data_IF_730101793982
#
_entry.id   IF_730101793982
#
_cell.length_a   1.000
_cell.length_b   1.000
_cell.length_c   1.000
_cell.angle_alpha   90.00
_cell.angle_beta   90.00
_cell.angle_gamma   90.00
#
_symmetry.space_group_name_H-M   'P 1'
#
loop_
_entity.id
_entity.type
_entity.pdbx_description
1 polymer ?
#
# COMPACT_ATOMS: atom_id res chain seq x y z
N UNK A 1 -8.58 20.41 5.31
CA UNK A 1 -9.50 19.96 4.16
C UNK A 1 -8.57 18.93 4.23
N UNK A 2 -9.88 17.24 3.84
CA UNK A 2 -9.70 16.52 3.17
C UNK A 2 -8.07 16.45 2.47
N UNK A 3 -7.40 15.57 2.27
CA UNK A 3 -5.76 15.32 1.79
C UNK A 3 -6.94 14.54 0.26
N UNK A 4 -6.72 15.51 -0.86
CA UNK A 4 -6.93 14.65 -1.97
C UNK A 4 -5.84 13.94 -2.35
N UNK A 5 -7.00 12.80 -3.37
CA UNK A 5 -5.86 11.72 -3.69
C UNK A 5 -4.73 12.03 -4.84
N UNK A 6 -4.88 13.28 -5.76
CA UNK A 6 -4.31 13.73 -7.06
C UNK A 6 -2.99 14.24 -5.93
N UNK A 7 -2.81 15.24 -4.84
CA UNK A 7 -2.09 15.64 -4.23
C UNK A 7 -1.35 14.56 -3.42
N UNK A 8 -1.91 13.19 -2.76
CA UNK A 8 -1.07 12.51 -2.62
C UNK A 8 -0.34 11.66 -3.74
N UNK A 9 -0.68 11.68 -5.09
CA UNK A 9 -0.17 11.05 -6.12
C UNK A 9 1.01 11.82 -6.61
N UNK A 10 0.78 13.37 -7.07
CA UNK A 10 1.47 14.25 -7.32
C UNK A 10 2.87 14.55 -6.05
N UNK A 11 2.51 14.15 -4.66
CA UNK A 11 4.01 14.16 -4.08
C UNK A 11 4.79 13.01 -4.31
N UNK A 12 4.14 11.81 -3.89
CA UNK A 12 4.54 10.51 -4.14
C UNK A 12 5.79 10.64 -5.18
N UNK A 13 4.92 10.48 -6.46
CA UNK A 13 5.72 10.44 -7.60
C UNK A 13 6.68 11.78 -7.89
N UNK A 14 6.54 12.66 -7.48
CA UNK A 14 7.85 14.12 -7.50
C UNK A 14 9.13 12.94 -6.64
N UNK A 15 8.66 12.83 -5.66
CA UNK A 15 9.48 12.38 -4.56
C UNK A 15 11.06 11.10 -5.21
N UNK A 16 9.60 10.29 -5.29
CA UNK A 16 10.53 8.78 -6.14
C UNK A 16 9.83 8.35 -7.34
N UNK A 17 10.76 7.73 -8.21
CA UNK A 17 10.15 6.69 -9.79
C UNK A 17 9.24 5.96 -8.89
N UNK A 18 8.09 6.13 -9.34
CA UNK A 18 7.24 4.98 -8.73
C UNK A 18 6.32 4.60 -10.28
N UNK A 19 6.62 3.06 -9.98
CA UNK A 19 6.06 1.94 -11.47
C UNK A 19 4.42 2.00 -11.52
N UNK A 20 4.19 1.82 -10.05
CA UNK A 20 2.58 1.25 -9.84
C UNK A 20 2.13 2.24 -8.76
N UNK A 21 1.24 3.03 -8.80
CA UNK A 21 0.48 3.51 -7.14
C UNK A 21 -0.75 2.72 -7.71
N UNK A 22 -1.59 2.92 -6.17
CA UNK A 22 -3.04 2.70 -6.37
C UNK A 22 -3.66 3.00 -4.30
N UNK A 23 -4.18 3.87 -4.88
CA UNK A 23 -4.36 4.61 -3.36
C UNK A 23 -6.00 4.01 -3.24
N UNK A 24 -6.63 3.45 -2.16
CA UNK A 24 -7.88 2.90 -1.41
C UNK A 24 -8.30 3.81 -0.30
N UNK A 25 -9.55 4.48 -0.63
CA UNK A 25 -10.23 4.76 0.26
C UNK A 25 -10.90 3.73 1.50
N UNK A 26 -10.30 3.12 2.59
CA UNK A 26 -10.88 2.16 3.55
C UNK A 26 -11.81 2.93 4.36
N UNK A 27 -12.13 3.97 4.06
CA UNK A 27 -13.12 4.87 5.35
C UNK A 27 -14.23 4.60 4.96
N UNK A 28 -14.96 3.84 4.05
CA UNK A 28 -16.20 4.28 3.38
C UNK A 28 -16.72 5.59 3.22
N UNK A 29 -15.75 6.43 2.57
CA UNK A 29 -16.22 7.95 2.24
C UNK A 29 -15.98 8.88 3.76
N UNK A 30 -15.72 8.33 5.22
CA UNK A 30 -15.49 8.95 6.14
C UNK A 30 -14.46 10.19 6.34
N UNK A 31 -12.91 9.47 5.10
CA UNK A 31 -11.31 10.08 5.04
C UNK A 31 -10.76 9.97 5.87
N UNK A 32 -11.09 8.90 7.07
CA UNK A 32 -10.12 8.51 7.91
C UNK A 32 -9.22 7.55 8.30
N UNK A 33 -9.14 6.47 7.00
CA UNK A 33 -8.20 5.25 6.85
C UNK A 33 -8.44 5.02 5.23
N UNK A 34 -6.72 5.69 4.93
CA UNK A 34 -6.58 5.46 3.60
C UNK A 34 -5.27 4.33 3.56
N UNK A 35 -5.40 3.58 2.36
CA UNK A 35 -4.54 2.30 1.93
C UNK A 35 -3.82 3.05 0.88
N UNK A 36 -2.45 2.61 0.39
CA UNK A 36 -1.58 3.32 -0.81
C UNK A 36 -0.49 1.90 -0.63
N UNK A 37 -0.46 1.48 -2.61
CA UNK A 37 -0.01 0.53 -2.93
C UNK A 37 1.15 0.86 -3.46
N UNK A 38 2.36 1.26 -3.13
CA UNK A 38 3.51 1.94 -4.08
C UNK A 38 4.59 0.92 -4.35
N UNK A 39 4.74 0.77 -5.41
CA UNK A 39 5.63 -0.02 -6.75
C UNK A 39 6.86 0.42 -6.97
N UNK A 40 8.06 0.43 -6.65
CA UNK A 40 9.24 1.16 -6.86
C UNK A 40 10.40 0.38 -7.30
N UNK A 41 11.35 0.91 -8.12
CA UNK A 41 12.46 0.13 -8.11
C UNK A 41 13.94 0.94 -7.41
N UNK A 42 13.05 2.26 -6.89
CA UNK A 42 14.01 2.71 -5.30
C UNK A 42 13.26 2.09 -3.68
N UNK A 43 12.63 1.39 -4.08
CA UNK A 43 12.78 0.46 -2.31
C UNK A 43 13.77 -0.93 -2.99
N UNK A 44 14.09 -1.80 -3.82
CA UNK A 44 15.13 -2.51 -4.69
C UNK A 44 16.24 -2.18 -3.32
N UNK A 45 16.76 -3.56 -2.85
CA UNK A 45 18.06 -3.31 -1.57
C UNK A 45 17.75 -2.61 -0.72
N UNK A 46 16.68 -1.55 -0.70
CA UNK A 46 16.04 -1.33 0.97
C UNK A 46 15.97 -2.10 2.22
N UNK A 47 15.73 -2.08 3.11
CA UNK A 47 14.81 -2.40 4.00
C UNK A 47 13.39 -1.90 4.21
N UNK A 48 12.59 -2.80 4.51
CA UNK A 48 11.18 -2.59 4.92
C UNK A 48 10.93 -1.29 5.96
N UNK A 49 11.79 -1.50 7.23
CA UNK A 49 11.76 -0.18 7.88
C UNK A 49 12.26 1.34 7.04
N UNK A 50 13.54 1.03 6.22
CA UNK A 50 13.70 2.23 5.55
C UNK A 50 12.89 2.54 4.81
N UNK A 51 12.17 1.57 3.87
CA UNK A 51 11.25 2.00 2.98
C UNK A 51 10.05 2.96 3.19
N UNK A 52 9.34 2.41 5.03
CA UNK A 52 8.64 2.92 5.75
C UNK A 52 8.90 4.08 5.73
N UNK A 53 9.97 4.54 6.96
CA UNK A 53 10.53 6.01 7.31
C UNK A 53 10.27 7.17 6.29
N UNK A 54 11.02 6.75 5.17
CA UNK A 54 10.81 6.86 3.68
C UNK A 54 9.41 7.97 3.17
N UNK A 55 8.29 7.21 3.20
CA UNK A 55 7.28 7.39 2.80
C UNK A 55 6.48 7.93 3.87
N UNK A 56 6.68 7.94 4.92
CA UNK A 56 5.83 8.65 6.16
C UNK A 56 7.16 9.96 5.94
N UNK A 57 8.12 10.56 5.95
CA UNK A 57 8.12 11.31 6.02
C UNK A 57 7.85 11.96 4.70
N UNK A 58 7.83 11.53 3.72
CA UNK A 58 6.99 12.10 2.59
C UNK A 58 5.99 12.88 2.57
N UNK A 59 5.02 12.07 3.23
CA UNK A 59 3.85 12.33 3.61
C UNK A 59 3.22 12.51 5.25
N UNK A 60 4.39 13.30 5.85
CA UNK A 60 4.26 13.29 7.24
C UNK A 60 3.63 14.33 7.17
N UNK A 61 3.22 15.74 6.62
CA UNK A 61 1.88 16.29 6.83
C UNK A 61 0.85 16.26 6.64
N UNK A 62 0.49 15.30 5.35
CA UNK A 62 -0.81 13.83 5.08
C UNK A 62 -1.18 13.39 6.22
N UNK A 63 -0.32 11.95 6.67
CA UNK A 63 -0.59 11.49 7.52
C UNK A 63 -0.66 12.43 8.68
N UNK A 64 0.26 13.40 9.27
CA UNK A 64 -0.55 14.13 10.62
C UNK A 64 -2.16 14.63 10.79
N UNK A 65 -2.84 14.13 9.47
CA UNK A 65 -4.67 15.02 9.20
C UNK A 65 -4.84 14.00 8.84
N UNK A 66 -4.53 12.56 9.17
CA UNK A 66 -5.41 11.25 8.68
C UNK A 66 -5.50 10.51 10.00
N UNK A 67 -6.21 9.96 10.10
CA UNK A 67 -6.62 9.06 11.92
C UNK A 67 -5.67 7.57 11.17
N UNK A 68 -5.55 7.16 10.33
CA UNK A 68 -4.68 5.84 10.10
C UNK A 68 -4.11 6.04 8.60
N UNK A 69 -3.02 5.73 8.50
CA UNK A 69 -2.63 5.56 7.09
C UNK A 69 -1.59 3.99 7.11
N UNK A 70 -2.43 3.13 5.97
CA UNK A 70 -1.81 2.10 5.74
C UNK A 70 -0.99 2.72 4.21
N UNK A 71 0.42 2.00 4.16
CA UNK A 71 1.11 1.85 3.42
C UNK A 71 1.94 0.77 2.90
N UNK A 72 1.84 -0.11 1.84
CA UNK A 72 2.63 -1.34 1.29
C UNK A 72 3.57 -0.66 0.04
N UNK A 73 5.05 -0.32 0.56
CA UNK A 73 5.92 -0.67 -0.58
C UNK A 73 6.73 -1.96 -1.18
N UNK A 74 6.16 -2.20 -2.33
CA UNK A 74 6.78 -3.32 -2.63
C UNK A 74 7.50 -2.94 -4.27
N UNK A 75 8.60 -4.16 -4.07
CA UNK A 75 9.39 -3.92 -5.67
C UNK A 75 8.44 -4.38 -6.49
N UNK A 76 8.59 -3.81 -7.91
CA UNK A 76 8.10 -4.72 -9.57
C UNK A 76 8.19 -6.28 -9.30
N UNK A 77 8.87 -6.52 -9.05
CA UNK A 77 9.04 -8.12 -9.03
C UNK A 77 8.35 -8.95 -7.60
N UNK A 78 8.34 -7.89 -6.96
CA UNK A 78 7.40 -8.63 -5.40
C UNK A 78 5.67 -8.33 -5.80
N UNK A 79 5.77 -7.13 -6.52
CA UNK A 79 4.09 -7.21 -6.62
C UNK A 79 3.32 -7.97 -7.68
N UNK A 80 4.69 -8.43 -8.98
CA UNK A 80 3.89 -9.52 -9.94
C UNK A 80 4.40 -10.89 -8.63
N UNK A 81 4.88 -10.83 -8.11
CA UNK A 81 4.59 -12.24 -7.24
C UNK A 81 3.62 -12.30 -6.54
N UNK A 82 3.81 -11.11 -5.79
CA UNK A 82 2.20 -10.95 -4.70
C UNK A 82 1.08 -11.22 -5.68
N UNK A 83 0.94 -10.93 -7.02
CA UNK A 83 0.04 -10.72 -7.79
C UNK A 83 -0.26 -12.36 -8.41
N UNK A 84 0.81 -12.86 -8.93
CA UNK A 84 0.27 -14.10 -9.26
C UNK A 84 0.01 -15.24 -7.97
N UNK A 85 0.18 -14.65 -6.75
CA UNK A 85 -0.07 -15.82 -5.84
C UNK A 85 -1.39 -15.67 -5.50
N UNK A 86 -2.03 -13.91 -5.71
CA UNK A 86 -3.77 -13.53 -4.85
C UNK A 86 -4.12 -13.74 -6.35
N UNK A 87 -3.78 -14.02 -7.37
CA UNK A 87 -4.71 -14.72 -8.87
C UNK A 87 -4.50 -16.16 -8.86
N UNK A 88 -4.14 -16.98 -7.69
CA UNK A 88 -4.24 -18.16 -7.43
C UNK A 88 -5.26 -18.41 -6.24
N UNK A 89 -6.08 -18.79 -6.72
CA UNK A 89 -7.31 -19.30 -6.03
C UNK A 89 -6.85 -20.07 -4.68
N UNK A 90 -6.83 -19.47 -3.05
CA UNK A 90 -6.54 -20.05 -2.27
C UNK A 90 -7.54 -21.18 -1.54
N UNK A 91 -7.20 -22.16 -2.27
CA UNK A 91 -7.37 -23.93 -2.14
C UNK A 91 -7.47 -24.05 -0.70
N UNK A 92 -8.34 -23.39 -0.07
CA UNK A 92 -8.12 -24.54 1.78
C UNK A 92 -9.18 -23.80 2.60
N UNK A 93 -10.49 -23.47 3.04
CA UNK A 93 -10.87 -24.05 4.05
C UNK A 93 -11.36 -24.97 4.13
N UNK A 94 -10.73 -26.21 4.40
CA UNK A 94 -11.23 -27.71 4.91
C UNK A 94 -12.39 -27.82 5.50
N UNK A 95 -13.36 -27.85 5.48
CA UNK A 95 -15.02 -28.47 6.30
C UNK A 95 -14.67 -29.89 6.14
N UNK A 96 -13.68 -30.46 6.39
CA UNK A 96 -14.15 -32.33 7.04
C UNK A 96 -14.46 -32.08 8.44
N UNK A 97 -15.65 -32.00 8.94
CA UNK A 97 -15.89 -32.52 10.20
C UNK A 97 -17.06 -33.57 9.79
N UNK A 98 -16.22 -34.72 9.46
CA UNK A 98 -16.54 -35.64 10.05
C UNK A 98 -16.80 -36.02 11.59
N UNK A 99 -17.54 -35.84 12.26
CA UNK A 99 -18.19 -36.73 13.42
C UNK A 99 -19.75 -37.08 14.09
N UNK A 100 -19.95 -38.37 13.67
CA UNK A 100 -21.00 -38.96 14.56
C UNK A 100 -22.52 -38.56 14.23
#
# INVERSE_FOLDING_TARGET
MPVSLEALDQALRNALPISHLEIVDQSSGCGESYGVLIVSEAFEGKMTLARHRMVNELLKDQIAQMHAFSQKTLTPKQYVAQQAKEAAPQAGVWILTTSH
#
